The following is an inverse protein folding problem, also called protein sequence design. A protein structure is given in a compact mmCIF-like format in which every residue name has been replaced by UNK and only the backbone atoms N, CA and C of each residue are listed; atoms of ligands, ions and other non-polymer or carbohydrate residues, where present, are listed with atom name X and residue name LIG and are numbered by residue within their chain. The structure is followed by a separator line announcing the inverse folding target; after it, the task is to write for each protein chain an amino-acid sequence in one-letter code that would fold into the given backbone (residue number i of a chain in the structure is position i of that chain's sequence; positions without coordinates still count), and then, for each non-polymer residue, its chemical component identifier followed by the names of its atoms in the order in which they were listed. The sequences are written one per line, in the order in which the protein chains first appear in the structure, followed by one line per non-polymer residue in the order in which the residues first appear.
data_IF_612140246339
#
_entry.id   IF_612140246339
#
_cell.length_a   1.000
_cell.length_b   1.000
_cell.length_c   1.000
_cell.angle_alpha   90.00
_cell.angle_beta   90.00
_cell.angle_gamma   90.00
#
_symmetry.space_group_name_H-M   'P 1'
#
loop_
_entity.id
_entity.type
_entity.pdbx_description
1 polymer ?
#
# COMPACT_ATOMS: atom_id res chain seq x y z
N UNK A 1 -29.21 -0.76 8.14
CA UNK A 1 -28.36 -0.93 8.77
C UNK A 1 -27.17 -1.78 8.55
N UNK A 2 -26.88 -2.28 7.28
CA UNK A 2 -26.47 -3.90 6.94
C UNK A 2 -24.69 -2.84 5.71
N UNK A 3 -24.79 -1.52 5.65
CA UNK A 3 -23.03 -1.73 5.27
C UNK A 3 -22.25 -1.28 6.29
N UNK A 4 -22.85 -0.77 7.98
CA UNK A 4 -22.27 -0.24 8.68
C UNK A 4 -21.05 -1.12 9.38
N UNK A 5 -21.61 -2.23 9.58
CA UNK A 5 -21.66 -3.80 10.36
C UNK A 5 -20.17 -4.10 9.45
N UNK A 6 -19.93 -4.23 7.97
CA UNK A 6 -19.00 -4.74 7.40
C UNK A 6 -18.22 -3.72 7.69
N UNK A 7 -18.28 -2.55 7.22
CA UNK A 7 -16.92 -1.50 7.34
C UNK A 7 -16.59 -1.48 8.90
N UNK A 8 -17.22 -1.49 9.89
CA UNK A 8 -16.98 -1.75 11.11
C UNK A 8 -16.17 -2.80 11.57
N UNK A 9 -16.29 -4.32 11.18
CA UNK A 9 -15.43 -5.27 11.07
C UNK A 9 -13.98 -5.09 10.33
N UNK A 10 -14.01 -4.70 9.28
CA UNK A 10 -12.65 -4.24 9.04
C UNK A 10 -12.09 -3.23 9.34
N UNK A 11 -12.60 -2.03 10.19
CA UNK A 11 -11.96 -0.85 10.53
C UNK A 11 -11.76 -1.75 11.99
N UNK A 12 -11.95 -2.17 12.74
CA UNK A 12 -12.38 -3.16 13.93
C UNK A 12 -10.77 -3.86 13.75
N UNK A 13 -10.74 -4.83 12.68
CA UNK A 13 -9.37 -5.40 12.32
C UNK A 13 -7.94 -4.57 11.89
N UNK A 14 -8.39 -3.29 11.07
CA UNK A 14 -7.16 -2.53 10.80
C UNK A 14 -6.87 -2.44 12.59
N UNK A 15 -7.46 -1.75 13.47
CA UNK A 15 -7.26 -1.11 14.51
C UNK A 15 -6.17 -2.12 15.54
N UNK A 16 -6.77 -3.96 15.80
CA UNK A 16 -6.21 -4.60 16.08
C UNK A 16 -5.05 -4.87 15.22
N UNK A 17 -4.29 -4.65 14.13
CA UNK A 17 -3.34 -4.55 13.83
C UNK A 17 -1.99 -3.66 13.49
N UNK A 18 -2.58 -3.18 14.24
CA UNK A 18 -1.57 -1.87 14.63
C UNK A 18 -0.28 -2.12 15.57
N UNK A 19 -0.76 -3.31 16.35
CA UNK A 19 0.61 -3.93 16.87
C UNK A 19 0.57 -5.09 16.64
N UNK A 20 0.11 -5.76 16.25
CA UNK A 20 -0.24 -7.16 15.96
C UNK A 20 -0.24 -7.81 14.65
N UNK A 21 0.35 -9.40 14.52
CA UNK A 21 0.11 -9.58 13.09
C UNK A 21 -1.45 -10.50 13.12
N UNK A 22 -1.91 -10.72 11.87
CA UNK A 22 -3.45 -11.27 11.71
C UNK A 22 -3.21 -12.59 12.22
N UNK A 23 -2.29 -13.37 12.03
CA UNK A 23 -2.18 -14.69 12.94
C UNK A 23 -2.32 -14.62 14.61
N UNK A 24 -2.06 -13.78 15.14
CA UNK A 24 -2.37 -13.46 16.50
C UNK A 24 -3.25 -12.83 17.26
N UNK A 25 -4.47 -12.83 16.24
CA UNK A 25 -5.68 -11.67 16.31
C UNK A 25 -7.05 -12.95 16.31
N UNK A 26 -7.99 -13.31 16.90
CA UNK A 26 -8.77 -13.87 16.77
C UNK A 26 -10.49 -13.46 16.35
N UNK A 27 -11.52 -13.87 15.65
CA UNK A 27 -12.36 -13.50 15.61
C UNK A 27 -13.53 -12.70 16.30
N UNK A 28 -13.22 -13.56 17.90
CA UNK A 28 -14.06 -12.83 18.92
C UNK A 28 -13.22 -11.47 19.85
N UNK A 29 -11.98 -11.23 19.23
CA UNK A 29 -11.50 -9.77 19.41
C UNK A 29 -11.99 -9.00 18.39
N UNK A 30 -12.13 -8.99 16.97
CA UNK A 30 -12.28 -8.89 15.82
C UNK A 30 -13.67 -7.72 16.34
N UNK A 31 -15.06 -9.20 16.73
CA UNK A 31 -16.30 -8.60 17.16
C UNK A 31 -16.46 -7.88 18.13
N UNK A 32 -15.76 -8.03 19.25
CA UNK A 32 -15.67 -7.13 20.48
C UNK A 32 -15.36 -5.85 19.92
N UNK A 33 -13.81 -5.73 19.38
CA UNK A 33 -13.44 -3.85 18.72
C UNK A 33 -14.46 -3.30 17.86
N UNK A 34 -15.35 -4.61 17.09
CA UNK A 34 -16.39 -4.03 16.55
C UNK A 34 -17.57 -3.60 16.92
N UNK A 35 -17.81 -3.96 17.93
CA UNK A 35 -19.15 -3.28 19.39
C UNK A 35 -20.33 -4.59 18.41
N UNK A 36 -20.03 -5.72 17.76
CA UNK A 36 -20.99 -6.68 16.95
C UNK A 36 -20.90 -8.28 17.71
N UNK A 37 -21.82 -8.83 17.29
CA UNK A 37 -21.58 -10.33 17.80
C UNK A 37 -21.14 -11.00 16.97
N UNK A 38 -20.61 -12.55 17.26
CA UNK A 38 -20.06 -13.37 16.66
C UNK A 38 -21.15 -13.87 15.12
N UNK A 39 -22.25 -13.98 15.71
CA UNK A 39 -23.25 -14.63 14.43
C UNK A 39 -23.26 -13.12 13.26
N UNK A 40 -22.96 -11.72 13.37
CA UNK A 40 -23.08 -10.68 12.77
C UNK A 40 -21.21 -11.16 12.17
N UNK A 41 -20.39 -10.99 12.37
CA UNK A 41 -19.22 -11.63 11.93
C UNK A 41 -19.16 -12.91 10.90
N UNK A 42 -20.23 -13.62 10.92
CA UNK A 42 -20.34 -14.84 9.97
C UNK A 42 -21.09 -14.68 9.20
N UNK A 43 -22.35 -13.32 9.02
CA UNK A 43 -23.20 -12.76 8.08
C UNK A 43 -22.19 -12.30 6.85
N UNK A 44 -21.17 -12.02 6.87
CA UNK A 44 -19.92 -11.31 5.75
C UNK A 44 -18.67 -11.57 5.96
N UNK A 45 -18.39 -12.51 6.22
CA UNK A 45 -16.84 -13.22 6.28
C UNK A 45 -17.21 -14.38 6.78
N UNK A 46 -16.68 -15.55 6.51
CA UNK A 46 -16.32 -17.08 6.68
C UNK A 46 -14.76 -17.22 7.58
N UNK A 47 -13.61 -16.66 7.85
CA UNK A 47 -12.83 -16.52 8.54
C UNK A 47 -12.45 -14.61 8.90
N UNK A 48 -11.11 -15.21 9.41
CA UNK A 48 -10.83 -13.59 9.97
C UNK A 48 -9.29 -13.05 8.80
N UNK A 49 -9.16 -14.21 7.88
CA UNK A 49 -8.14 -13.83 6.83
C UNK A 49 -9.07 -13.36 5.66
N UNK A 50 -10.65 -13.68 5.57
CA UNK A 50 -11.42 -13.12 5.17
C UNK A 50 -11.88 -11.73 5.02
N UNK A 51 -11.81 -11.17 6.49
CA UNK A 51 -11.89 -9.71 6.72
C UNK A 51 -10.83 -9.53 6.73
N UNK A 52 -9.12 -9.94 6.34
CA UNK A 52 -8.26 -9.21 6.56
C UNK A 52 -7.66 -9.32 4.66
N UNK A 53 -8.56 -9.81 3.91
CA UNK A 53 -8.45 -9.95 2.75
C UNK A 53 -9.37 -8.94 2.15
N UNK A 54 -10.03 -8.21 2.61
CA UNK A 54 -10.88 -7.11 2.02
C UNK A 54 -10.46 -5.94 2.71
N UNK A 55 -9.87 -5.75 4.08
CA UNK A 55 -9.20 -4.96 4.21
C UNK A 55 -7.97 -4.56 3.20
N UNK A 56 -6.77 -5.13 2.97
CA UNK A 56 -5.99 -5.26 1.94
C UNK A 56 -6.49 -4.73 0.91
N UNK A 57 -7.56 -5.26 0.26
CA UNK A 57 -8.40 -4.83 -1.45
C UNK A 57 -8.05 -3.59 -0.79
N UNK A 58 -9.22 -2.83 0.22
CA UNK A 58 -9.48 -1.58 0.40
C UNK A 58 -8.11 -0.63 0.04
N UNK A 59 -7.28 -0.96 0.94
CA UNK A 59 -5.44 -0.54 1.25
C UNK A 59 -5.52 -0.32 -0.58
N UNK A 60 -5.39 -1.36 -1.52
CA UNK A 60 -4.36 -1.28 -2.28
C UNK A 60 -5.60 -0.25 -3.44
N UNK A 61 -6.86 -0.49 -3.35
CA UNK A 61 -7.43 0.22 -4.04
C UNK A 61 -7.47 1.44 -3.69
N UNK A 62 -7.53 2.00 -2.81
CA UNK A 62 -6.99 3.25 -2.49
C UNK A 62 -5.41 3.73 -3.28
N UNK A 63 -4.60 3.39 -2.67
CA UNK A 63 -3.35 3.17 -3.20
C UNK A 63 -3.31 3.40 -5.14
N UNK A 64 -4.26 2.52 -5.68
CA UNK A 64 -4.39 2.49 -7.10
C UNK A 64 -5.02 3.85 -7.35
N UNK A 65 -5.90 4.63 -7.25
CA UNK A 65 -6.87 5.40 -7.14
C UNK A 65 -5.84 7.25 -7.18
N UNK A 66 -4.94 7.14 -5.98
CA UNK A 66 -4.09 8.00 -5.44
C UNK A 66 -3.15 8.44 -6.58
N UNK A 67 -2.46 6.85 -7.48
CA UNK A 67 -1.60 6.88 -8.32
C UNK A 67 -2.03 7.21 -9.49
N UNK A 68 -3.50 6.99 -9.86
CA UNK A 68 -4.03 7.18 -10.96
C UNK A 68 -4.27 8.81 -10.94
N UNK A 69 -4.83 9.90 -9.95
CA UNK A 69 -4.93 10.87 -9.40
C UNK A 69 -3.41 11.82 -9.94
N UNK A 70 -2.60 10.74 -9.57
CA UNK A 70 -0.85 11.14 -10.06
C UNK A 70 -0.60 11.78 -11.61
N UNK A 71 -0.56 9.97 -12.36
CA UNK A 71 -0.86 10.14 -13.37
C UNK A 71 -1.59 11.30 -14.41
N UNK A 72 -2.82 11.34 -14.15
CA UNK A 72 -3.75 12.65 -14.63
C UNK A 72 -3.41 14.05 -14.25
N UNK A 73 -2.71 14.33 -13.85
CA UNK A 73 -1.49 15.56 -12.77
C UNK A 73 -0.35 15.99 -13.34
N UNK A 74 0.59 14.83 -13.84
CA UNK A 74 1.60 15.08 -14.46
C UNK A 74 1.68 15.32 -15.85
N UNK A 75 2.36 16.04 -16.30
CA UNK A 75 2.10 16.81 -17.54
C UNK A 75 3.81 17.06 -18.07
N UNK A 76 4.49 16.06 -17.92
CA UNK A 76 5.84 16.34 -18.42
C UNK A 76 7.27 16.49 -17.41
N UNK A 77 8.40 16.50 -18.03
CA UNK A 77 9.61 16.39 -16.42
C UNK A 77 9.13 18.58 -17.00
N UNK A 78 8.65 18.71 -15.71
CA UNK A 78 8.68 20.39 -15.73
C UNK A 78 8.24 20.48 -13.88
N UNK A 79 8.58 21.48 -13.49
CA UNK A 79 8.83 22.01 -12.36
C UNK A 79 7.35 21.06 -11.31
N UNK A 80 6.08 21.71 -11.97
CA UNK A 80 5.20 21.28 -11.57
C UNK A 80 4.76 20.02 -11.38
N UNK A 81 5.26 19.23 -12.26
CA UNK A 81 5.12 17.68 -11.85
C UNK A 81 6.09 16.95 -11.30
N UNK A 82 7.10 17.69 -10.78
CA UNK A 82 8.05 17.26 -9.95
C UNK A 82 7.68 17.61 -8.48
N UNK A 83 6.56 18.98 -8.46
CA UNK A 83 6.40 19.72 -6.96
C UNK A 83 5.46 18.00 -7.11
N UNK A 84 4.25 17.86 -7.55
CA UNK A 84 3.16 17.12 -7.37
C UNK A 84 3.51 15.37 -7.04
N UNK A 85 4.70 15.39 -7.57
CA UNK A 85 5.61 13.88 -7.63
C UNK A 85 6.15 13.84 -5.69
N UNK A 86 6.86 14.85 -5.92
CA UNK A 86 7.01 14.79 -4.35
C UNK A 86 6.03 15.04 -3.18
N UNK A 87 5.31 15.77 -3.36
CA UNK A 87 3.85 15.65 -2.72
C UNK A 87 3.27 14.26 -2.16
N UNK A 88 3.07 13.49 -3.68
CA UNK A 88 2.41 12.34 -3.64
C UNK A 88 3.34 11.14 -2.98
N UNK A 89 4.68 11.15 -2.94
CA UNK A 89 5.82 10.29 -2.26
C UNK A 89 5.92 10.53 -1.16
N UNK A 90 5.69 11.92 -0.63
CA UNK A 90 5.74 11.89 1.30
C UNK A 90 4.58 11.23 1.77
N UNK A 91 3.24 12.19 1.21
CA UNK A 91 2.17 11.72 1.73
C UNK A 91 1.73 10.05 1.58
N UNK A 92 2.20 9.75 0.69
CA UNK A 92 2.10 8.21 0.70
C UNK A 92 3.15 7.11 1.55
N UNK A 93 4.35 7.87 2.00
CA UNK A 93 4.83 7.57 3.24
C UNK A 93 4.32 7.59 4.34
N UNK A 94 4.25 8.70 4.61
CA UNK A 94 3.18 9.18 5.97
C UNK A 94 2.45 8.49 6.38
N UNK A 95 1.01 7.33 5.33
CA UNK A 95 -0.30 6.54 5.17
C UNK A 95 0.45 5.10 4.81
N UNK A 96 1.74 5.22 4.58
CA UNK A 96 2.09 3.68 4.05
C UNK A 96 2.42 3.02 5.94
N UNK A 97 3.38 4.14 6.77
CA UNK A 97 3.52 3.96 8.21
C UNK A 97 2.21 4.45 8.98
N UNK A 98 1.04 4.61 8.87
CA UNK A 98 -0.16 4.54 9.42
C UNK A 98 -0.49 2.93 9.25
N UNK A 99 -0.12 2.26 8.28
CA UNK A 99 -0.61 1.14 7.77
C UNK A 99 0.30 0.01 8.31
N UNK A 100 -0.21 -0.20 9.58
CA UNK A 100 1.28 -1.13 10.21
C UNK A 100 1.08 -2.51 10.47
N UNK A 101 -0.06 -3.08 8.68
CA UNK A 101 -0.22 -4.42 8.34
C UNK A 101 1.15 -5.34 8.19
N UNK A 102 1.84 -5.92 8.53
CA UNK A 102 2.95 -6.30 8.50
C UNK A 102 2.97 -7.04 6.54
N UNK A 103 4.03 -6.68 6.24
CA UNK A 103 4.28 -7.49 4.37
C UNK A 103 4.38 -8.69 4.64
N UNK A 104 4.84 -9.07 5.76
CA UNK A 104 4.87 -10.68 6.59
C UNK A 104 3.61 -11.29 6.47
N UNK A 105 2.48 -10.67 6.96
CA UNK A 105 1.37 -11.45 7.05
C UNK A 105 0.16 -11.22 5.33
N UNK A 106 0.95 -10.40 4.57
CA UNK A 106 0.71 -10.79 3.31
C UNK A 106 0.83 -11.53 2.73
N UNK A 107 2.22 -11.74 2.65
CA UNK A 107 3.45 -12.82 2.22
C UNK A 107 2.76 -13.98 2.63
N UNK A 108 2.52 -14.43 4.47
CA UNK A 108 2.01 -15.48 4.61
C UNK A 108 0.65 -16.15 4.38
N UNK A 109 0.13 -14.79 3.73
CA UNK A 109 -1.83 -15.40 2.85
C UNK A 109 -1.42 -16.16 1.90
N UNK A 110 -0.70 -15.23 1.01
CA UNK A 110 0.14 -15.67 -0.42
C UNK A 110 0.48 -16.57 -0.14
N UNK A 111 1.17 -17.41 0.73
CA UNK A 111 1.47 -18.65 0.72
C UNK A 111 0.79 -19.65 0.89
N UNK A 112 -1.02 -19.56 1.88
CA UNK A 112 -1.97 -20.03 2.05
C UNK A 112 -2.87 -19.95 1.28
N UNK A 113 -3.28 -19.11 0.03
CA UNK A 113 -3.99 -19.49 -0.70
C UNK A 113 -3.50 -18.69 -2.55
N UNK A 114 -4.35 -20.06 -3.16
CA UNK A 114 -3.76 -19.28 -4.80
C UNK A 114 -4.67 -17.86 -4.83
N UNK A 115 -6.05 -17.54 -4.37
CA UNK A 115 -6.91 -16.80 -4.78
C UNK A 115 -6.45 -15.33 -4.21
N UNK A 116 -5.71 -15.40 -3.54
CA UNK A 116 -4.72 -14.37 -2.75
C UNK A 116 -4.19 -14.07 -3.34
N UNK A 117 -2.70 -15.11 -4.05
CA UNK A 117 -1.82 -14.81 -4.05
C UNK A 117 -1.95 -14.11 -5.94
N UNK A 118 -3.06 -14.66 -6.49
CA UNK A 118 -3.60 -14.13 -7.81
C UNK A 118 -4.05 -12.36 -7.76
N UNK A 119 -4.63 -12.34 -6.85
CA UNK A 119 -5.11 -10.96 -6.40
C UNK A 119 -4.01 -10.00 -6.28
N UNK A 120 -2.82 -10.52 -5.31
CA UNK A 120 -1.50 -9.61 -4.92
C UNK A 120 -0.90 -9.50 -6.27
N UNK A 121 -0.69 -10.42 -7.16
CA UNK A 121 -0.13 -10.54 -8.47
C UNK A 121 -1.00 -8.96 -9.43
N UNK A 122 -2.31 -9.23 -9.60
CA UNK A 122 -2.81 -8.63 -10.10
C UNK A 122 -2.56 -6.98 -9.76
N UNK A 123 -2.61 -6.57 -8.44
CA UNK A 123 -2.49 -5.42 -7.88
C UNK A 123 -1.20 -4.97 -8.00
N UNK A 124 -0.24 -5.92 -8.25
CA UNK A 124 1.43 -5.25 -8.64
C UNK A 124 1.59 -4.73 -9.62
N UNK A 125 0.91 -5.86 -10.68
CA UNK A 125 0.69 -5.81 -12.95
C UNK A 125 0.27 -4.15 -12.94
N UNK A 126 -1.32 -3.71 -11.78
CA UNK A 126 -1.56 -2.53 -12.07
C UNK A 126 -0.91 -1.93 -11.71
N UNK A 127 -0.31 -1.55 -10.49
CA UNK A 127 0.74 -0.61 -9.89
C UNK A 127 1.64 -0.23 -10.48
N UNK A 128 2.69 -1.35 -11.39
CA UNK A 128 3.61 -1.01 -12.21
C UNK A 128 3.55 -0.61 -13.52
N UNK A 129 2.02 -0.99 -14.17
CA UNK A 129 1.24 -0.36 -15.57
C UNK A 129 1.30 1.16 -15.39
N UNK A 130 0.82 1.64 -14.45
CA UNK A 130 0.53 3.07 -14.18
C UNK A 130 1.80 4.06 -13.45
N UNK A 131 2.60 3.58 -12.99
CA UNK A 131 3.94 4.04 -12.67
C UNK A 131 4.54 4.05 -14.10
N UNK A 132 4.78 2.67 -14.87
CA UNK A 132 5.56 2.91 -16.47
C UNK A 132 4.74 4.07 -16.87
N UNK A 133 3.26 4.10 -17.06
CA UNK A 133 2.91 5.32 -17.27
C UNK A 133 2.65 6.84 -17.39
N UNK A 134 3.32 7.01 -15.58
CA UNK A 134 3.98 8.18 -15.24
C UNK A 134 5.22 8.30 -15.83
N UNK A 135 6.33 7.57 -15.43
CA UNK A 135 7.73 7.88 -16.21
C UNK A 135 7.34 7.93 -17.58
N UNK A 136 6.51 7.48 -18.27
CA UNK A 136 6.37 7.95 -20.10
C UNK A 136 5.89 9.22 -20.11
N UNK A 137 5.23 9.71 -19.29
CA UNK A 137 4.55 11.02 -19.19
C UNK A 137 5.90 11.63 -18.94
N UNK A 138 6.61 11.69 -18.09
CA UNK A 138 7.55 12.35 -17.71
C UNK A 138 8.89 12.61 -19.01
N UNK A 139 9.19 11.69 -18.89
CA UNK A 139 10.61 11.23 -19.81
C UNK A 139 10.63 11.71 -21.28
N UNK A 140 8.79 11.74 -22.02
CA UNK A 140 9.06 12.28 -23.48
C UNK A 140 9.50 10.84 -24.49
N UNK A 141 9.22 9.60 -24.73
CA UNK A 141 10.05 8.91 -24.66
C UNK A 141 11.09 7.67 -24.91
N UNK A 142 11.37 7.54 -23.60
CA UNK A 142 12.42 6.85 -23.26
C UNK A 142 11.96 5.59 -23.16
N UNK A 143 12.90 4.23 -23.76
CA UNK A 143 12.48 2.84 -24.24
C UNK A 143 11.77 2.45 -22.39
N UNK A 144 11.02 1.52 -23.54
CA UNK A 144 9.60 0.83 -22.54
C UNK A 144 10.07 -0.19 -21.50
N UNK A 145 11.30 -0.92 -22.02
CA UNK A 145 12.01 -1.74 -21.30
C UNK A 145 13.12 -0.91 -19.87
N UNK A 146 13.34 0.07 -20.26
CA UNK A 146 13.91 0.68 -19.10
C UNK A 146 12.68 1.17 -18.19
N UNK A 147 11.89 2.02 -18.40
CA UNK A 147 10.49 2.39 -17.64
C UNK A 147 10.10 1.21 -16.83
N UNK A 148 10.03 -0.37 -17.05
CA UNK A 148 9.53 -1.08 -17.12
C UNK A 148 10.11 -1.59 -15.60
N UNK A 149 11.51 -1.64 -15.71
CA UNK A 149 12.43 -1.88 -14.55
C UNK A 149 12.44 -0.76 -13.74
N UNK A 150 12.69 0.56 -14.12
CA UNK A 150 12.65 1.77 -13.38
C UNK A 150 10.84 1.49 -12.13
N UNK A 151 9.91 0.75 -13.11
CA UNK A 151 8.62 1.79 -12.23
C UNK A 151 9.02 0.07 -11.15
N UNK A 152 9.24 -1.12 -11.59
CA UNK A 152 9.70 -2.15 -10.25
C UNK A 152 10.73 -1.95 -9.27
N UNK A 153 11.46 -0.60 -9.54
CA UNK A 153 12.46 -0.84 -8.22
C UNK A 153 11.68 0.23 -7.81
N UNK A 154 11.19 1.64 -8.16
CA UNK A 154 10.53 2.16 -7.49
C UNK A 154 9.37 1.34 -6.59
N UNK A 155 8.64 0.14 -7.03
CA UNK A 155 7.86 -0.39 -6.33
C UNK A 155 8.40 -1.68 -5.12
N UNK A 156 9.24 -1.25 -5.30
CA UNK A 156 10.24 -2.20 -4.76
C UNK A 156 10.83 -1.40 -3.47
N UNK A 157 11.52 -0.14 -4.02
CA UNK A 157 11.80 0.64 -2.87
C UNK A 157 10.26 0.80 -1.72
N UNK A 158 9.23 1.38 -2.36
CA UNK A 158 8.24 1.69 -1.83
C UNK A 158 7.90 0.71 -0.82
N UNK A 159 7.62 -1.21 -1.37
CA UNK A 159 7.27 -2.06 -0.79
C UNK A 159 8.00 -2.21 0.90
N UNK A 160 9.13 -2.15 0.41
CA UNK A 160 10.42 -2.25 1.30
C UNK A 160 10.95 -1.58 2.38
N UNK A 161 10.23 0.22 2.11
CA UNK A 161 10.84 1.26 3.09
C UNK A 161 10.23 0.97 4.27
N UNK A 162 9.04 0.40 4.46
CA UNK A 162 8.21 0.29 5.80
C UNK A 162 9.42 -1.02 6.96
N UNK A 163 10.07 -1.77 7.06
CA UNK A 163 10.13 -2.82 7.87
C UNK A 163 11.63 -2.19 8.41
N UNK A 164 12.28 -1.67 7.43
CA UNK A 164 13.42 -0.41 7.76
C UNK A 164 12.77 0.29 8.72
N UNK A 165 12.01 1.18 8.30
CA UNK A 165 11.19 2.25 8.96
C UNK A 165 11.32 2.17 10.03
N UNK A 166 10.39 0.63 10.45
CA UNK A 166 10.08 0.64 11.62
C UNK A 166 11.02 -0.14 12.82
N UNK A 167 12.42 -0.26 12.44
CA UNK A 167 13.36 -0.25 13.44
C UNK A 167 14.10 0.72 13.92
N UNK A 168 13.85 1.76 13.34
CA UNK A 168 14.73 3.27 14.20
C UNK A 168 14.02 3.39 15.52
N UNK A 169 14.32 4.07 16.17
CA UNK A 169 14.06 4.52 17.68
C UNK A 169 13.96 5.93 17.80
N UNK A 170 14.39 6.44 16.80
CA UNK A 170 14.51 7.93 16.87
C UNK A 170 13.52 8.60 15.07
N UNK A 171 12.77 9.44 15.55
CA UNK A 171 11.95 10.55 14.97
C UNK A 171 13.03 10.76 13.74
N UNK A 172 14.50 11.56 13.94
CA UNK A 172 15.19 12.40 13.24
C UNK A 172 16.02 11.25 11.88
N UNK A 173 16.42 9.87 12.84
CA UNK A 173 17.00 9.36 11.34
C UNK A 173 15.50 8.41 10.94
N UNK A 174 14.50 8.15 11.15
CA UNK A 174 13.40 8.16 10.20
C UNK A 174 13.04 8.69 9.18
N UNK A 175 12.87 10.06 9.60
CA UNK A 175 12.86 11.47 8.51
C UNK A 175 13.87 11.46 7.17
N UNK A 176 15.34 11.81 7.99
CA UNK A 176 16.50 11.57 7.17
C UNK A 176 16.49 10.19 5.98
N UNK A 177 15.87 8.82 6.60
CA UNK A 177 15.75 7.54 5.97
C UNK A 177 14.53 8.15 4.49
N UNK A 178 13.58 8.35 4.77
CA UNK A 178 12.81 8.94 3.83
C UNK A 178 12.79 9.96 3.43
N UNK A 179 13.90 11.11 3.46
CA UNK A 179 14.06 11.73 2.87
C UNK A 179 14.94 10.90 1.59
N UNK A 180 15.82 10.50 1.96
CA UNK A 180 16.81 9.39 1.21
C UNK A 180 16.09 8.64 -0.12
N UNK A 181 14.99 8.25 0.53
CA UNK A 181 13.83 7.49 -0.40
C UNK A 181 13.21 7.77 -1.25
N UNK A 182 12.35 9.16 -1.09
CA UNK A 182 11.98 10.07 -1.51
C UNK A 182 13.35 10.23 -2.53
N UNK A 183 13.79 10.87 -2.65
CA UNK A 183 15.32 10.97 -3.67
C UNK A 183 15.32 10.16 -4.51
N UNK A 184 15.75 9.13 -4.03
CA UNK A 184 16.22 8.20 -4.97
C UNK A 184 15.36 7.60 -5.66
N UNK A 185 14.20 7.78 -5.46
CA UNK A 185 12.56 7.56 -6.51
C UNK A 185 12.63 8.71 -7.28
N UNK A 186 12.57 9.98 -6.41
CA UNK A 186 12.75 11.11 -7.42
C UNK A 186 13.76 10.97 -9.00
N UNK A 187 14.80 10.61 -8.54
CA UNK A 187 16.25 10.55 -9.54
C UNK A 187 15.47 9.62 -9.98
N UNK A 188 15.08 8.27 -9.88
CA UNK A 188 14.81 7.21 -11.35
C UNK A 188 14.18 7.80 -11.67
N UNK A 189 13.04 8.65 -11.61
CA UNK A 189 12.01 9.29 -12.25
C UNK A 189 12.24 10.61 -13.08
N UNK A 190 12.70 11.43 -12.64
CA UNK A 190 13.43 12.92 -13.28
C UNK A 190 14.34 13.29 -13.67
N UNK A 191 15.42 12.47 -13.26
CA UNK A 191 16.75 12.54 -13.80
C UNK A 191 17.36 11.05 -14.76
N UNK A 192 18.15 11.48 -15.13
CA UNK A 192 18.80 10.61 -16.03
C UNK A 192 19.84 9.57 -15.87
#
# INVERSE_FOLDING_TARGET
MTKDNREKLIKATDRLLRDRSISSITTKEITKEAGVSVGVFYNYFTSKEDVFTELVKSFFNYSLAELERLKAEITGNNLRSELKFKEFLVKGMDKNWENRFLNSDILMLSRKGQAFRELMLAFNEQMVAIIVAILTIIQDGGQDKDQVTKAKLIMNLIQNSYPVFSSFEDDQEQEAYMEKVVKIIFDLSFNE
#
